data_IF_679533311059
#
_entry.id   IF_679533311059
#
_cell.length_a   1.000
_cell.length_b   1.000
_cell.length_c   1.000
_cell.angle_alpha   90.00
_cell.angle_beta   90.00
_cell.angle_gamma   90.00
#
_symmetry.space_group_name_H-M   'P 1'
#
loop_
_entity.id
_entity.type
_entity.pdbx_description
1 polymer ?
#
# COMPACT_ATOMS: atom_id res chain seq x y z
N UNK A 1 9.33 10.25 9.86
CA UNK A 1 9.93 11.00 8.83
C UNK A 1 11.38 10.92 8.41
N UNK A 2 11.77 10.51 9.02
CA UNK A 2 13.28 10.09 9.46
C UNK A 2 13.55 9.01 8.20
N UNK A 3 12.51 7.84 8.15
CA UNK A 3 12.34 6.73 7.12
C UNK A 3 12.43 6.86 5.93
N UNK A 4 11.39 7.81 5.46
CA UNK A 4 11.31 8.14 4.37
C UNK A 4 12.39 8.70 3.73
N UNK A 5 13.42 9.86 4.59
CA UNK A 5 14.16 10.04 3.96
C UNK A 5 15.33 9.75 3.71
N UNK A 6 15.72 8.76 4.56
CA UNK A 6 16.45 7.73 4.09
C UNK A 6 16.19 6.76 2.83
N UNK A 7 14.97 6.90 2.66
CA UNK A 7 14.53 5.86 1.37
C UNK A 7 14.45 6.72 0.07
N UNK A 8 13.95 8.14 0.29
CA UNK A 8 14.59 9.08 -0.85
C UNK A 8 16.05 9.33 -0.84
N UNK A 9 17.06 9.34 0.03
CA UNK A 9 18.69 9.61 -0.17
C UNK A 9 19.08 8.15 -0.66
N UNK A 10 18.60 6.93 -0.35
CA UNK A 10 18.76 5.78 -1.21
C UNK A 10 18.50 5.94 -2.59
N UNK A 11 17.20 6.48 -2.88
CA UNK A 11 16.78 5.92 -4.49
C UNK A 11 17.78 7.06 -5.52
N UNK A 12 18.26 8.40 -4.59
CA UNK A 12 18.82 9.04 -5.58
C UNK A 12 20.31 8.81 -5.74
N UNK A 13 20.79 8.02 -4.43
CA UNK A 13 21.99 7.25 -4.62
C UNK A 13 22.29 6.58 -5.65
N UNK A 14 21.25 6.13 -5.71
CA UNK A 14 21.29 4.50 -6.76
C UNK A 14 20.56 4.46 -7.77
N UNK A 15 20.30 5.49 -8.32
CA UNK A 15 19.01 6.28 -9.65
C UNK A 15 17.97 5.07 -9.57
N UNK A 16 17.25 4.72 -8.57
CA UNK A 16 15.98 4.24 -8.35
C UNK A 16 14.85 4.86 -8.75
N UNK A 17 14.24 4.78 -9.70
CA UNK A 17 12.53 5.09 -9.45
C UNK A 17 11.93 4.86 -7.77
N UNK A 18 11.26 6.28 -7.70
CA UNK A 18 10.85 6.18 -6.35
C UNK A 18 9.37 6.61 -6.79
N UNK A 19 8.58 5.84 -5.92
CA UNK A 19 7.02 6.20 -5.73
C UNK A 19 6.64 6.70 -4.38
N UNK A 20 6.81 8.05 -4.40
CA UNK A 20 6.69 8.50 -3.19
C UNK A 20 5.30 8.92 -2.87
N UNK A 21 4.30 8.08 -1.66
CA UNK A 21 2.73 8.28 -1.78
C UNK A 21 2.61 8.76 -0.40
N UNK A 22 3.92 9.62 0.49
CA UNK A 22 3.66 10.14 1.75
C UNK A 22 3.16 11.80 1.56
N UNK A 23 3.93 12.19 0.28
CA UNK A 23 3.35 13.58 -0.20
C UNK A 23 2.63 13.66 -0.56
N UNK A 24 1.67 12.95 -1.39
CA UNK A 24 0.35 12.74 -2.41
C UNK A 24 -0.84 12.88 -1.69
N UNK A 25 -1.53 14.39 -2.00
CA UNK A 25 -2.72 14.85 -1.75
C UNK A 25 -3.62 13.48 -1.62
N UNK A 26 -4.01 12.40 -2.65
CA UNK A 26 -4.76 11.30 -2.84
C UNK A 26 -4.27 10.25 -1.71
N UNK A 27 -3.42 10.26 -1.23
CA UNK A 27 -3.07 9.21 -0.36
C UNK A 27 -3.82 10.28 1.39
N UNK A 28 -4.29 11.12 1.25
CA UNK A 28 -5.23 11.68 2.51
C UNK A 28 -6.29 11.20 2.29
N UNK A 29 -7.30 11.38 1.56
CA UNK A 29 -8.34 10.48 0.82
C UNK A 29 -9.10 9.12 1.35
N UNK A 30 -9.80 9.06 2.69
CA UNK A 30 -10.16 7.53 3.32
C UNK A 30 -10.48 6.65 2.05
N UNK A 31 -10.46 6.87 1.02
CA UNK A 31 -11.57 6.29 0.12
C UNK A 31 -10.06 5.39 -0.80
N UNK A 32 -8.89 5.85 -0.67
CA UNK A 32 -7.31 5.35 -1.10
C UNK A 32 -7.58 4.10 -0.41
N UNK A 33 -7.75 4.38 1.04
CA UNK A 33 -7.74 2.97 1.53
C UNK A 33 -8.97 1.87 1.82
N UNK A 34 -8.27 0.38 1.88
CA UNK A 34 -9.54 -0.14 2.71
C UNK A 34 -9.85 0.18 4.08
N UNK A 35 -10.89 -0.53 4.55
CA UNK A 35 -11.68 -0.70 5.21
C UNK A 35 -10.71 -0.72 6.60
N UNK A 36 -9.37 -1.23 6.88
CA UNK A 36 -8.27 -1.64 7.78
C UNK A 36 -7.36 0.07 8.12
N UNK A 37 -7.60 0.48 6.70
CA UNK A 37 -6.73 1.73 6.41
C UNK A 37 -5.26 1.80 6.36
N UNK A 38 -5.32 0.65 5.97
CA UNK A 38 -3.06 0.22 5.86
C UNK A 38 -3.32 -0.47 4.38
N UNK A 39 -4.10 -0.77 3.94
CA UNK A 39 -4.14 -1.51 2.95
C UNK A 39 -4.91 -0.68 1.93
N UNK A 40 -4.14 -0.68 0.46
CA UNK A 40 -5.05 0.17 -0.64
C UNK A 40 -6.19 -0.45 -0.94
N UNK A 41 -7.72 0.52 -1.14
CA UNK A 41 -8.66 -0.16 -1.82
C UNK A 41 -8.55 -0.48 -3.01
N UNK A 42 -9.37 -0.87 -3.88
CA UNK A 42 -9.54 -1.14 -4.79
C UNK A 42 -8.96 0.19 -5.87
N UNK A 43 -9.81 1.60 -5.65
CA UNK A 43 -9.54 2.62 -6.08
C UNK A 43 -8.24 3.49 -5.79
N UNK A 44 -7.88 3.14 -4.34
CA UNK A 44 -5.97 3.02 -4.20
C UNK A 44 -5.22 2.29 -5.24
N UNK A 45 -5.57 0.87 -5.30
CA UNK A 45 -4.71 0.83 -5.70
C UNK A 45 -4.42 1.13 -7.70
N UNK A 46 -5.34 1.40 -8.07
CA UNK A 46 -5.38 2.45 -9.76
C UNK A 46 -4.36 3.36 -9.19
N UNK A 47 -4.70 4.27 -8.29
CA UNK A 47 -3.79 5.39 -8.23
C UNK A 47 -2.24 4.62 -7.95
N UNK A 48 -1.85 3.52 -7.11
CA UNK A 48 -0.49 2.66 -7.05
C UNK A 48 -0.18 2.55 -8.60
N UNK A 49 -1.04 1.87 -9.00
CA UNK A 49 -0.37 1.34 -10.82
C UNK A 49 -0.20 2.87 -11.57
N UNK A 50 -1.08 3.85 -11.27
CA UNK A 50 -0.55 4.89 -11.96
C UNK A 50 0.64 5.94 -11.58
N UNK A 51 0.78 5.75 -10.55
CA UNK A 51 2.27 6.32 -9.85
C UNK A 51 3.55 5.25 -10.48
N UNK A 52 3.15 3.88 -10.19
CA UNK A 52 4.09 3.03 -10.75
C UNK A 52 4.83 3.37 -12.15
N UNK A 53 3.44 3.32 -12.93
CA UNK A 53 3.37 3.77 -14.47
C UNK A 53 4.44 4.92 -14.93
N UNK A 54 4.39 5.95 -13.97
CA UNK A 54 4.65 7.12 -14.00
C UNK A 54 6.48 7.26 -13.78
N UNK A 55 6.55 6.58 -12.20
CA UNK A 55 7.65 6.05 -12.27
C UNK A 55 8.96 5.48 -12.71
N UNK A 56 7.80 4.54 -13.65
CA UNK A 56 8.71 3.78 -15.11
C UNK A 56 8.98 4.77 -16.16
N UNK A 57 8.23 5.48 -16.56
CA UNK A 57 7.90 6.62 -17.47
C UNK A 57 7.56 6.05 -18.70
N UNK A 58 6.40 5.28 -18.31
CA UNK A 58 5.42 4.17 -19.66
C UNK A 58 4.74 5.78 -20.27
N UNK A 59 4.26 5.54 -21.55
CA UNK A 59 3.46 6.33 -22.61
C UNK A 59 1.87 6.91 -21.65
N UNK A 60 1.60 7.86 -21.48
CA UNK A 60 0.60 8.43 -20.93
C UNK A 60 0.37 8.21 -19.60
N UNK A 61 1.65 7.88 -19.38
CA UNK A 61 1.43 8.42 -17.42
C UNK A 61 1.62 9.62 -17.43
N UNK A 62 1.14 10.21 -16.13
CA UNK A 62 1.46 11.59 -15.35
C UNK A 62 1.13 11.66 -14.05
N UNK A 63 1.28 12.97 -13.26
CA UNK A 63 1.37 12.84 -12.15
C UNK A 63 -0.25 12.67 -11.77
N UNK A 64 -1.40 12.94 -12.13
CA UNK A 64 -2.94 13.22 -11.40
C UNK A 64 -3.18 12.00 -10.59
N UNK A 65 -2.22 11.37 -10.53
CA UNK A 65 -2.85 9.69 -9.33
C UNK A 65 -2.17 10.42 -8.19
N UNK A 66 -1.19 11.62 -7.86
CA UNK A 66 -0.95 12.34 -6.84
C UNK A 66 -2.42 13.61 -5.72
N UNK A 67 -3.00 13.71 -7.26
CA UNK A 67 -3.76 14.95 -7.02
C UNK A 67 -5.13 14.32 -6.16
N UNK A 68 -5.83 15.25 -5.20
CA UNK A 68 -6.70 14.68 -4.30
C UNK A 68 -8.08 14.92 -5.49
N UNK A 69 -9.14 13.85 -5.62
CA UNK A 69 -10.09 14.19 -6.45
C UNK A 69 -10.83 15.28 -6.12
N UNK A 70 -11.42 15.63 -6.65
CA UNK A 70 -12.91 16.97 -6.55
C UNK A 70 -13.78 16.73 -6.02
N UNK A 71 -14.25 15.54 -5.79
CA UNK A 71 -15.80 15.64 -4.71
C UNK A 71 -15.26 14.17 -3.44
N UNK A 72 -13.78 14.49 -2.85
CA UNK A 72 -14.02 14.31 -1.96
C UNK A 72 -14.79 15.19 -0.93
N UNK A 73 -15.91 14.43 0.18
CA UNK A 73 -16.40 14.86 1.00
C UNK A 73 -15.90 14.34 2.21
N UNK A 74 -15.52 15.07 2.73
CA UNK A 74 -14.68 14.70 4.00
C UNK A 74 -15.56 14.19 5.35
N UNK A 75 -16.58 13.45 5.79
CA UNK A 75 -17.42 13.00 6.76
C UNK A 75 -17.30 14.24 7.80
N UNK A 76 -18.63 14.74 8.67
CA UNK A 76 -18.36 15.54 9.34
C UNK A 76 -17.55 14.48 10.79
N UNK A 77 -17.62 15.36 11.39
CA UNK A 77 -16.66 14.92 13.14
C UNK A 77 -17.01 13.83 13.35
N UNK A 78 -18.73 13.45 13.75
CA UNK A 78 -19.37 12.86 14.68
C UNK A 78 -19.19 11.42 13.75
N UNK A 79 -19.29 11.74 12.17
CA UNK A 79 -19.12 10.12 11.56
C UNK A 79 -17.83 9.94 11.57
N UNK A 80 -16.48 10.92 11.39
CA UNK A 80 -15.45 10.26 11.59
C UNK A 80 -15.71 9.68 13.11
N UNK A 81 -15.71 10.04 13.98
CA UNK A 81 -15.68 9.43 15.33
C UNK A 81 -16.18 8.55 15.98
N UNK A 82 -17.38 7.95 15.18
CA UNK A 82 -18.00 6.42 15.14
C UNK A 82 -16.91 5.75 14.18
N UNK A 83 -16.77 6.67 13.60
CA UNK A 83 -15.63 5.48 12.55
C UNK A 83 -14.54 4.60 13.15
N UNK A 84 -14.23 5.75 13.77
CA UNK A 84 -13.02 5.42 14.43
C UNK A 84 -13.04 4.55 15.46
N UNK A 85 -14.36 4.00 16.40
CA UNK A 85 -14.51 3.63 17.28
C UNK A 85 -14.88 2.36 16.99
N UNK A 86 -15.83 2.11 15.93
CA UNK A 86 -15.60 1.03 15.22
C UNK A 86 -14.30 0.12 14.49
N UNK A 87 -13.52 0.78 13.89
CA UNK A 87 -12.23 0.82 13.56
C UNK A 87 -11.51 0.06 14.81
N UNK A 88 -11.33 0.58 15.65
CA UNK A 88 -11.36 0.95 16.87
C UNK A 88 -11.35 -1.21 18.14
N UNK A 89 -12.67 -1.25 18.12
CA UNK A 89 -13.23 -2.08 18.36
C UNK A 89 -13.53 -3.69 17.05
N UNK A 90 -13.35 -3.46 16.22
CA UNK A 90 -13.36 -4.24 14.83
C UNK A 90 -12.06 -4.92 14.59
N UNK A 91 -11.29 -3.96 14.40
CA UNK A 91 -9.34 -3.90 14.11
C UNK A 91 -8.35 -3.93 14.49
N UNK A 92 -8.71 -3.07 15.42
CA UNK A 92 -7.46 -2.71 16.90
C UNK A 92 -7.06 -3.75 17.82
N UNK A 93 -8.62 -3.77 18.61
CA UNK A 93 -8.90 -4.35 19.73
C UNK A 93 -8.16 -5.84 19.38
N UNK A 94 -8.90 -6.97 18.67
CA UNK A 94 -8.01 -7.90 18.61
C UNK A 94 -6.81 -8.04 18.44
N UNK A 95 -6.34 -6.91 17.30
CA UNK A 95 -4.65 -7.38 17.11
C UNK A 95 -3.72 -6.92 18.23
N UNK A 96 -4.15 -5.74 19.09
CA UNK A 96 -3.59 -5.63 20.69
C UNK A 96 -3.58 -6.89 20.79
N UNK A 97 -5.06 -7.71 21.57
CA UNK A 97 -4.90 -9.00 22.12
C UNK A 97 -3.92 -9.97 21.83
N UNK A 98 -3.90 -9.68 20.52
CA UNK A 98 -2.96 -10.98 19.83
C UNK A 98 -1.72 -10.85 20.29
N UNK A 99 -0.82 -9.55 19.93
CA UNK A 99 0.10 -8.91 20.13
C UNK A 99 0.80 -9.32 21.88
N UNK A 100 -0.07 -8.62 22.77
CA UNK A 100 -0.07 -8.79 23.64
C UNK A 100 0.19 -10.25 24.26
N UNK A 101 -0.56 -11.20 23.67
CA UNK A 101 -0.04 -13.23 23.48
C UNK A 101 0.94 -13.04 22.84
N UNK A 102 1.47 -12.20 22.45
CA UNK A 102 2.72 -12.93 21.61
C UNK A 102 2.76 -13.77 20.52
N UNK A 103 1.15 -13.68 19.59
CA UNK A 103 0.85 -14.49 18.71
C UNK A 103 0.75 -13.16 17.45
N UNK A 104 1.82 -13.63 16.56
CA UNK A 104 1.70 -12.73 15.36
C UNK A 104 0.82 -13.79 14.59
N UNK A 105 -0.01 -13.05 13.39
CA UNK A 105 -0.73 -13.17 12.29
C UNK A 105 0.02 -14.78 11.29
N UNK A 106 0.88 -15.05 11.61
CA UNK A 106 1.63 -16.15 11.38
C UNK A 106 1.71 -17.25 12.31
N UNK A 107 1.25 -17.23 13.48
CA UNK A 107 1.48 -17.63 14.71
C UNK A 107 0.58 -19.43 13.81
N UNK A 108 1.47 -20.17 14.58
CA UNK A 108 1.24 -21.75 13.92
C UNK A 108 0.79 -22.07 12.21
N UNK A 109 2.05 -20.88 11.46
CA UNK A 109 1.33 -21.09 10.10
C UNK A 109 2.90 -21.26 9.66
N UNK A 110 3.59 -22.37 8.92
CA UNK A 110 5.45 -22.73 8.43
C UNK A 110 5.34 -21.73 7.24
N UNK A 111 6.38 -22.00 7.15
CA UNK A 111 6.60 -21.30 5.28
C UNK A 111 5.79 -21.89 4.35
N UNK A 112 5.30 -20.29 3.49
CA UNK A 112 4.68 -21.03 2.04
C UNK A 112 5.52 -22.03 1.58
N UNK A 113 7.04 -21.70 1.38
CA UNK A 113 7.69 -22.42 0.79
C UNK A 113 9.47 -22.57 2.00
N UNK A 114 9.19 -23.80 2.41
CA UNK A 114 10.11 -24.58 3.65
C UNK A 114 11.46 -24.73 3.09
N UNK A 115 11.12 -25.13 1.55
CA UNK A 115 12.43 -25.55 1.20
C UNK A 115 13.26 -24.08 0.47
N UNK A 116 14.51 -23.95 0.58
CA UNK A 116 15.15 -22.88 -0.58
C UNK A 116 15.05 -23.48 -1.84
N UNK A 117 14.64 -23.12 -2.68
CA UNK A 117 14.75 -23.36 -4.62
C UNK A 117 15.59 -22.17 -5.23
N UNK A 118 15.91 -22.71 -6.11
CA UNK A 118 16.26 -21.72 -7.35
C UNK A 118 14.95 -21.21 -8.01
N UNK A 119 14.95 -19.98 -8.58
CA UNK A 119 14.29 -19.42 -9.37
C UNK A 119 14.41 -20.05 -10.38
N UNK A 120 14.08 -20.58 -11.25
CA UNK A 120 14.66 -21.31 -12.64
C UNK A 120 14.05 -20.25 -13.22
N UNK A 121 14.80 -19.48 -14.05
CA UNK A 121 14.22 -18.72 -15.34
C UNK A 121 13.49 -19.43 -15.93
N UNK A 122 12.36 -18.52 -16.33
CA UNK A 122 10.62 -19.15 -16.81
C UNK A 122 11.39 -19.64 -18.20
N UNK A 123 10.71 -20.86 -18.45
CA UNK A 123 10.29 -21.57 -19.51
C UNK A 123 9.98 -20.17 -20.35
N UNK A 124 10.49 -20.41 -21.94
CA UNK A 124 10.30 -19.86 -23.04
C UNK A 124 8.61 -19.63 -23.64
N UNK A 125 8.64 -18.79 -23.75
CA UNK A 125 6.80 -17.85 -23.90
C UNK A 125 6.53 -19.02 -25.34
N UNK A 126 5.96 -19.96 -25.47
CA UNK A 126 4.89 -20.69 -26.15
C UNK A 126 4.87 -19.96 -27.59
N UNK A 127 5.97 -19.69 -28.36
CA UNK A 127 5.56 -19.23 -29.77
C UNK A 127 4.56 -20.63 -30.71
N UNK A 128 3.75 -20.51 -30.62
CA UNK A 128 2.69 -21.67 -31.67
C UNK A 128 1.65 -21.44 -30.60
N UNK A 129 0.34 -20.92 -31.82
CA UNK A 129 0.75 -21.12 -33.32
C UNK A 129 -0.64 -20.07 -33.22
#
# INVERSE_FOLDING_TARGET
MEINDVIRAAAARHDFRLVDLYGAPSMSDPQTWSDDRVHGSPAGHALFEAAAAEALNLPGSNHDWAMLRPDVVMPGLQSRMYSQALWAQNLLMPWVRRNLRGLSSANGRGPKRPEIRYVSAVAERSEAE
#
